data_IF_014798343995
#
_entry.id   IF_014798343995
#
_cell.length_a   1.000
_cell.length_b   1.000
_cell.length_c   1.000
_cell.angle_alpha   90.00
_cell.angle_beta   90.00
_cell.angle_gamma   90.00
#
_symmetry.space_group_name_H-M   'P 1'
#
loop_
_entity.id
_entity.type
_entity.pdbx_description
1 polymer ?
#
# COMPACT_ATOMS: atom_id res chain seq x y z
N UNK A 1 -0.68 -25.99 -4.58
CA UNK A 1 -1.58 -24.90 -5.83
C UNK A 1 -1.27 -23.48 -4.93
N UNK A 2 -1.03 -22.37 -5.56
CA UNK A 2 -1.12 -21.32 -5.03
C UNK A 2 -2.66 -20.65 -5.52
N UNK A 3 -2.99 -19.78 -4.13
CA UNK A 3 -4.05 -18.68 -4.44
C UNK A 3 -4.20 -18.11 -5.53
N UNK A 4 -4.73 -18.37 -6.38
CA UNK A 4 -4.83 -17.25 -7.55
C UNK A 4 -5.43 -15.84 -7.16
N UNK A 5 -5.19 -14.32 -7.09
CA UNK A 5 -6.04 -13.77 -6.45
C UNK A 5 -5.44 -12.00 -7.30
N UNK A 6 -6.78 -11.65 -8.07
CA UNK A 6 -6.02 -10.17 -8.44
C UNK A 6 -5.81 -9.31 -7.60
N UNK A 7 -5.19 -8.40 -7.87
CA UNK A 7 -4.37 -7.15 -7.58
C UNK A 7 -4.48 -6.14 -8.30
N UNK A 8 -5.26 -4.79 -7.69
CA UNK A 8 -5.92 -3.50 -8.56
C UNK A 8 -5.31 -2.62 -7.39
N UNK A 9 -4.77 -1.50 -7.47
CA UNK A 9 -3.52 -0.53 -7.20
C UNK A 9 -3.51 0.50 -8.30
N UNK A 10 -2.90 1.52 -7.48
CA UNK A 10 -2.83 3.24 -8.24
C UNK A 10 -1.20 2.96 -8.82
N UNK A 11 -0.30 2.43 -8.30
CA UNK A 11 0.67 2.79 -8.51
C UNK A 11 1.58 1.13 -8.86
N UNK A 12 3.43 1.00 -8.67
CA UNK A 12 3.78 0.58 -8.63
C UNK A 12 4.33 0.28 -7.60
N UNK A 13 4.49 1.52 -6.80
CA UNK A 13 5.08 1.27 -5.19
C UNK A 13 3.70 0.73 -4.31
N UNK A 14 2.44 0.87 -4.41
CA UNK A 14 1.18 0.50 -4.11
C UNK A 14 1.35 -1.16 -4.40
N UNK A 15 1.39 -1.89 -5.48
CA UNK A 15 1.55 -2.87 -5.86
C UNK A 15 3.27 -3.40 -4.95
N UNK A 16 4.04 -2.75 -5.32
CA UNK A 16 5.08 -3.53 -4.07
C UNK A 16 4.50 -3.86 -2.77
N UNK A 17 3.95 -3.13 -2.04
CA UNK A 17 3.24 -2.76 -0.83
C UNK A 17 2.71 -4.35 -0.68
N UNK A 18 1.11 -4.62 -1.41
CA UNK A 18 0.91 -5.48 -1.32
C UNK A 18 0.97 -6.65 -2.16
N UNK A 19 2.20 -7.00 -2.98
CA UNK A 19 2.96 -8.54 -2.62
C UNK A 19 3.45 -8.53 -1.74
N UNK A 20 4.09 -7.67 -0.96
CA UNK A 20 5.30 -7.62 -0.15
C UNK A 20 4.43 -8.32 1.67
N UNK A 21 2.99 -7.60 1.13
CA UNK A 21 1.90 -8.54 2.87
C UNK A 21 1.48 -9.75 2.18
N UNK A 22 1.22 -9.91 0.83
CA UNK A 22 0.93 -11.23 0.29
C UNK A 22 1.96 -12.78 0.64
N UNK A 23 3.20 -12.31 0.23
CA UNK A 23 4.48 -12.80 0.71
C UNK A 23 4.19 -12.80 1.82
N UNK A 24 4.29 -12.53 2.67
CA UNK A 24 4.51 -12.47 4.21
C UNK A 24 3.18 -13.59 5.28
N UNK A 25 2.09 -13.59 4.03
CA UNK A 25 0.99 -14.68 4.31
C UNK A 25 1.30 -16.23 4.67
N UNK A 26 0.87 -17.16 5.78
CA UNK A 26 0.95 -18.36 5.54
C UNK A 26 0.17 -19.04 4.37
N UNK A 27 -0.52 -18.52 3.58
CA UNK A 27 -1.35 -18.62 2.68
C UNK A 27 -0.05 -18.28 0.99
N UNK A 28 0.10 -19.39 0.33
CA UNK A 28 0.76 -19.31 -1.04
C UNK A 28 -0.14 -18.35 -1.89
N UNK A 29 0.03 -16.94 -2.18
CA UNK A 29 -0.73 -16.26 -3.46
C UNK A 29 -0.15 -16.22 -4.60
N UNK A 30 -0.70 -16.21 -5.84
CA UNK A 30 -0.25 -15.94 -6.95
C UNK A 30 -1.28 -14.38 -7.56
N UNK A 31 -0.45 -13.45 -7.08
CA UNK A 31 -1.04 -12.25 -7.10
C UNK A 31 -0.84 -11.60 -9.17
N UNK A 32 -1.59 -11.51 -9.40
CA UNK A 32 -1.57 -10.77 -10.92
C UNK A 32 -2.69 -9.82 -10.90
N UNK A 33 -1.59 -8.62 -11.52
CA UNK A 33 -1.94 -7.48 -11.82
C UNK A 33 -3.14 -7.33 -12.34
N UNK A 34 -4.03 -6.35 -12.39
CA UNK A 34 -5.04 -6.02 -13.31
C UNK A 34 -5.14 -5.14 -14.13
N UNK A 35 -4.34 -4.06 -14.15
CA UNK A 35 -3.81 -3.08 -15.25
C UNK A 35 -2.96 -2.16 -14.15
N UNK A 36 -1.86 -1.20 -14.97
CA UNK A 36 -0.87 -0.19 -14.95
C UNK A 36 -1.54 1.14 -15.60
N UNK A 37 -2.62 1.39 -14.79
CA UNK A 37 -2.64 3.44 -15.03
C UNK A 37 -3.86 3.66 -14.08
N UNK A 38 -4.06 5.44 -14.41
CA UNK A 38 -5.41 5.94 -14.42
C UNK A 38 -5.77 6.27 -12.80
N UNK A 39 -4.66 6.25 -11.94
CA UNK A 39 -4.45 5.78 -10.44
C UNK A 39 -5.97 5.30 -9.96
N UNK A 40 -6.06 6.60 -9.08
CA UNK A 40 -7.31 6.29 -7.96
C UNK A 40 -8.86 6.60 -8.67
N UNK A 41 -9.23 7.81 -9.72
CA UNK A 41 -10.15 7.58 -10.40
C UNK A 41 -10.54 5.91 -11.27
N UNK A 42 -9.61 5.56 -11.80
CA UNK A 42 -9.26 4.29 -12.56
C UNK A 42 -10.17 3.23 -11.88
N UNK A 43 -9.67 3.23 -10.70
CA UNK A 43 -9.66 2.26 -9.82
C UNK A 43 -11.38 2.21 -9.01
N UNK A 44 -12.12 3.62 -8.53
CA UNK A 44 -13.24 4.57 -8.61
C UNK A 44 -14.19 3.80 -9.49
N UNK A 45 -13.62 3.86 -10.65
CA UNK A 45 -14.78 3.68 -12.14
C UNK A 45 -14.63 2.12 -11.94
N UNK A 46 -14.06 1.52 -11.58
CA UNK A 46 -13.71 0.05 -12.03
C UNK A 46 -14.45 -0.75 -10.72
N UNK A 47 -14.70 -0.27 -9.47
CA UNK A 47 -14.92 -0.32 -8.51
C UNK A 47 -16.02 -2.16 -8.38
N UNK A 48 -17.15 -1.77 -8.93
CA UNK A 48 -18.46 -2.54 -9.09
C UNK A 48 -18.11 -3.59 -10.03
N UNK A 49 -16.85 -3.37 -11.20
CA UNK A 49 -16.91 -4.71 -12.07
C UNK A 49 -15.65 -5.23 -11.37
N UNK A 50 -14.61 -4.95 -10.54
CA UNK A 50 -13.70 -5.75 -9.31
C UNK A 50 -14.89 -6.45 -8.28
N UNK A 51 -15.68 -5.57 -7.66
CA UNK A 51 -16.47 -6.17 -7.12
C UNK A 51 -17.24 -7.47 -7.44
N UNK A 52 -17.76 -7.52 -8.78
CA UNK A 52 -18.52 -8.59 -9.35
C UNK A 52 -17.39 -9.93 -10.15
N UNK A 53 -16.11 -9.50 -9.96
CA UNK A 53 -15.10 -10.20 -10.12
C UNK A 53 -15.09 -11.07 -9.03
N UNK A 54 -14.78 -10.40 -7.84
CA UNK A 54 -15.00 -11.06 -6.58
C UNK A 54 -15.86 -12.03 -6.11
N UNK A 55 -17.14 -12.43 -7.14
CA UNK A 55 -17.82 -13.75 -7.08
C UNK A 55 -17.23 -14.99 -7.65
N UNK A 56 -15.99 -14.73 -8.36
CA UNK A 56 -15.15 -15.82 -8.91
C UNK A 56 -14.08 -16.28 -8.66
N UNK A 57 -13.28 -15.50 -8.54
CA UNK A 57 -12.09 -15.23 -8.34
C UNK A 57 -11.71 -14.38 -7.34
N UNK A 58 -10.69 -14.21 -6.10
CA UNK A 58 -10.69 -13.64 -5.25
C UNK A 58 -9.94 -11.78 -5.63
N UNK A 59 -10.18 -10.84 -5.45
CA UNK A 59 -9.95 -9.66 -5.80
C UNK A 59 -9.10 -8.35 -4.63
N UNK A 60 -8.17 -7.76 -4.73
CA UNK A 60 -7.32 -7.30 -3.31
C UNK A 60 -7.47 -5.92 -4.36
N UNK A 61 -8.14 -5.20 -4.02
CA UNK A 61 -7.73 -3.47 -4.27
C UNK A 61 -7.26 -2.69 -2.83
N UNK A 62 -6.34 -1.66 -3.64
CA UNK A 62 -5.35 -0.78 -2.66
C UNK A 62 -5.59 0.24 -3.18
N UNK A 63 -6.28 1.43 -2.45
CA UNK A 63 -6.15 2.95 -2.56
C UNK A 63 -5.63 3.77 -1.54
N UNK A 64 -5.48 5.01 -2.43
CA UNK A 64 -5.25 5.75 -1.10
C UNK A 64 -6.14 6.60 -0.53
N UNK A 65 -6.32 7.16 0.25
CA UNK A 65 -7.01 8.26 1.44
C UNK A 65 -6.81 9.27 0.61
N UNK A 66 -5.42 9.94 0.52
CA UNK A 66 -5.51 11.00 0.28
C UNK A 66 -5.84 12.67 1.23
N UNK A 67 -6.49 13.64 1.07
CA UNK A 67 -7.03 14.42 1.91
C UNK A 67 -8.12 14.36 2.43
N UNK A 68 -8.99 12.86 2.64
CA UNK A 68 -10.11 12.87 2.98
C UNK A 68 -10.43 12.26 4.14
N UNK A 69 -11.63 12.26 4.37
CA UNK A 69 -11.84 12.60 5.94
C UNK A 69 -11.22 11.09 6.72
N UNK A 70 -12.06 9.67 6.13
CA UNK A 70 -11.79 8.45 6.30
C UNK A 70 -12.36 7.40 5.55
N UNK A 71 -11.28 6.29 5.52
CA UNK A 71 -11.48 4.66 4.86
C UNK A 71 -13.23 4.56 4.64
N UNK A 72 -13.97 4.47 5.76
CA UNK A 72 -15.53 4.19 5.45
C UNK A 72 -16.01 5.17 5.05
N UNK A 73 -15.59 6.68 4.97
CA UNK A 73 -16.71 7.53 3.78
C UNK A 73 -15.80 6.93 2.43
N UNK A 74 -14.58 6.61 2.34
CA UNK A 74 -14.57 6.59 0.69
C UNK A 74 -14.59 5.21 0.31
N UNK A 75 -15.23 4.42 1.15
CA UNK A 75 -15.46 2.88 0.90
C UNK A 75 -17.02 3.26 0.17
N UNK A 76 -17.81 3.96 1.23
CA UNK A 76 -19.27 4.31 0.83
C UNK A 76 -19.13 4.94 -0.37
N UNK A 77 -18.42 6.00 -0.54
CA UNK A 77 -18.71 6.89 -1.68
C UNK A 77 -18.19 6.27 -2.88
N UNK A 78 -17.55 5.01 -3.00
CA UNK A 78 -16.94 4.10 -4.29
C UNK A 78 -17.99 3.49 -4.45
N UNK A 79 -18.38 2.32 -3.46
CA UNK A 79 -19.20 1.51 -3.94
C UNK A 79 -21.11 2.11 -3.73
N UNK A 80 -21.38 3.04 -3.36
CA UNK A 80 -22.60 3.21 -2.90
C UNK A 80 -23.19 2.67 -2.41
N UNK A 81 -25.00 1.76 -2.52
CA UNK A 81 -25.17 1.14 -2.30
C UNK A 81 -25.21 -0.28 -2.83
N UNK A 82 -23.97 -0.28 -3.56
CA UNK A 82 -23.16 -2.22 -4.20
C UNK A 82 -22.95 -2.84 -2.64
N UNK A 83 -23.74 -3.86 -2.23
CA UNK A 83 -23.10 -5.06 -1.27
C UNK A 83 -21.39 -5.15 -1.96
N UNK A 84 -20.53 -5.12 -1.13
CA UNK A 84 -19.56 -5.78 -1.35
C UNK A 84 -19.61 -7.37 -1.10
N UNK A 85 -18.74 -8.00 -2.11
CA UNK A 85 -18.15 -9.38 -2.04
C UNK A 85 -17.79 -9.60 -1.05
N UNK A 86 -18.04 -11.09 -0.42
CA UNK A 86 -16.88 -11.59 0.91
C UNK A 86 -15.52 -11.76 0.34
N UNK A 87 -15.37 -12.07 -1.16
CA UNK A 87 -14.09 -12.47 -1.53
C UNK A 87 -13.30 -10.95 -2.38
N UNK A 88 -14.03 -10.11 -1.65
CA UNK A 88 -13.35 -8.43 -2.46
C UNK A 88 -12.92 -8.20 -1.60
N UNK A 89 -11.39 -8.04 -1.25
CA UNK A 89 -10.69 -7.30 -0.28
C UNK A 89 -10.70 -6.07 -0.76
N UNK A 90 -11.39 -5.42 -0.15
CA UNK A 90 -11.01 -3.30 -0.70
C UNK A 90 -10.63 -2.91 0.53
N UNK A 91 -9.57 -2.23 0.54
CA UNK A 91 -9.11 -1.52 1.48
C UNK A 91 -8.06 -0.24 0.87
N UNK A 92 -8.20 0.81 2.55
CA UNK A 92 -7.58 1.96 2.19
C UNK A 92 -6.30 2.58 2.70
N UNK A 93 -5.11 2.92 2.51
CA UNK A 93 -4.07 3.43 3.13
C UNK A 93 -4.79 4.82 3.87
N UNK A 94 -4.43 5.04 5.03
CA UNK A 94 -4.68 6.13 5.56
C UNK A 94 -3.53 7.21 5.22
N UNK A 95 -4.14 8.47 4.62
CA UNK A 95 -3.23 8.97 3.93
C UNK A 95 -2.51 8.93 2.56
N UNK A 96 -1.42 7.55 2.45
CA UNK A 96 -0.85 7.11 1.11
C UNK A 96 -0.22 5.79 2.00
N UNK A 97 0.05 5.20 1.28
CA UNK A 97 0.32 4.03 1.17
C UNK A 97 2.01 4.33 2.09
N UNK A 98 2.65 5.27 1.57
CA UNK A 98 3.72 6.01 2.24
C UNK A 98 3.83 5.89 3.91
N UNK A 99 2.50 6.35 4.46
CA UNK A 99 2.20 6.06 5.55
C UNK A 99 2.82 4.92 6.59
N UNK A 100 2.71 3.84 5.51
CA UNK A 100 3.10 2.73 6.22
C UNK A 100 4.54 2.30 5.64
N UNK A 101 5.47 2.88 4.92
CA UNK A 101 6.33 2.91 4.65
C UNK A 101 7.13 3.65 6.09
N UNK A 102 6.56 4.77 6.29
CA UNK A 102 7.68 5.58 7.54
C UNK A 102 7.56 4.53 8.70
N UNK A 103 6.40 3.90 8.91
CA UNK A 103 6.32 3.31 9.83
C UNK A 103 7.33 2.03 10.34
N UNK A 104 8.21 1.88 9.68
CA UNK A 104 9.42 1.01 9.91
C UNK A 104 9.92 2.18 9.73
N UNK A 105 10.36 3.46 11.06
CA UNK A 105 11.53 3.81 10.88
C UNK A 105 13.13 3.83 11.05
N UNK A 106 13.09 2.65 11.59
CA UNK A 106 14.45 1.79 11.38
C UNK A 106 15.32 1.25 10.36
N UNK A 107 14.19 0.55 9.65
CA UNK A 107 14.75 0.34 8.26
C UNK A 107 14.86 1.71 7.31
N UNK A 108 13.56 2.31 7.69
CA UNK A 108 13.46 3.55 6.40
C UNK A 108 14.84 4.49 6.63
N UNK A 109 15.03 4.61 7.38
CA UNK A 109 16.62 5.00 8.38
C UNK A 109 17.55 4.78 7.60
N UNK A 110 17.97 3.37 7.44
CA UNK A 110 19.28 2.65 7.47
C UNK A 110 18.91 2.56 5.95
N UNK A 111 17.99 2.49 4.85
CA UNK A 111 17.59 2.39 3.31
C UNK A 111 18.24 3.84 2.90
N UNK A 112 17.72 4.67 3.25
CA UNK A 112 17.60 6.41 3.26
C UNK A 112 19.07 6.76 3.69
N UNK A 113 20.31 5.83 4.48
CA UNK A 113 21.08 6.41 5.12
C UNK A 113 21.55 7.81 5.75
N UNK A 114 20.76 7.67 6.15
CA UNK A 114 20.17 8.90 6.99
C UNK A 114 21.71 8.86 8.54
N UNK A 115 22.42 10.36 8.58
CA UNK A 115 22.93 10.18 9.74
C UNK A 115 22.20 10.76 10.80
N UNK A 116 20.74 11.13 11.26
CA UNK A 116 20.33 11.29 12.09
C UNK A 116 19.20 10.66 12.17
N UNK A 117 18.91 9.58 13.15
CA UNK A 117 17.27 8.72 12.89
C UNK A 117 16.27 9.46 13.26
N UNK A 118 15.18 9.21 12.39
CA UNK A 118 13.69 9.54 12.58
C UNK A 118 13.27 8.96 13.25
N UNK A 119 11.65 9.19 13.93
CA UNK A 119 11.08 7.65 14.56
C UNK A 119 9.55 8.91 14.31
N UNK A 120 8.57 7.78 13.72
CA UNK A 120 7.15 7.98 13.53
C UNK A 120 6.51 7.42 14.57
N UNK A 121 5.44 8.35 15.68
CA UNK A 121 4.97 7.57 16.65
C UNK A 121 3.84 7.35 16.03
N UNK A 122 2.84 8.13 15.72
CA UNK A 122 1.81 8.23 14.22
C UNK A 122 1.93 8.49 13.36
N UNK A 123 2.43 7.59 12.12
CA UNK A 123 2.57 7.58 10.52
C UNK A 123 1.72 7.83 10.11
N UNK A 124 0.22 7.16 10.22
CA UNK A 124 -0.68 7.94 9.58
C UNK A 124 -1.39 9.15 9.97
N UNK A 125 -0.59 9.57 10.74
CA UNK A 125 -1.36 10.87 10.94
C UNK A 125 -0.10 12.76 10.47
N UNK A 126 0.38 11.74 9.77
CA UNK A 126 1.44 12.81 8.93
C UNK A 126 0.36 12.90 7.46
N UNK A 127 0.42 14.77 7.15
CA UNK A 127 -0.74 15.56 6.73
C UNK A 127 -0.32 14.94 5.21
N UNK A 128 1.29 14.75 4.74
CA UNK A 128 1.83 14.14 3.40
C UNK A 128 2.99 13.30 3.63
N UNK A 129 2.52 11.60 4.20
CA UNK A 129 3.50 11.25 3.99
C UNK A 129 4.91 10.70 2.89
N UNK A 130 4.08 11.23 1.83
CA UNK A 130 5.10 11.34 0.58
C UNK A 130 6.15 12.38 0.76
N UNK A 131 5.61 13.40 0.58
CA UNK A 131 6.54 14.58 0.75
C UNK A 131 7.44 14.66 2.01
N UNK A 132 6.94 13.38 3.39
CA UNK A 132 8.21 13.66 3.85
C UNK A 132 8.88 12.50 3.81
N UNK A 133 8.61 11.35 2.91
CA UNK A 133 9.56 10.57 2.47
C UNK A 133 10.48 11.08 1.58
N UNK A 134 9.91 12.24 0.89
CA UNK A 134 11.02 13.02 0.07
C UNK A 134 12.28 13.89 0.64
N UNK A 135 11.38 14.55 1.93
CA UNK A 135 12.30 14.91 2.59
C UNK A 135 13.31 14.27 3.22
N UNK A 136 13.12 13.31 3.74
CA UNK A 136 14.06 12.43 4.32
C UNK A 136 15.26 11.95 3.22
N UNK A 137 14.62 11.70 2.16
CA UNK A 137 15.34 11.14 0.94
C UNK A 137 16.75 12.35 0.68
N UNK A 138 15.72 13.54 0.58
CA UNK A 138 16.88 14.88 0.40
C UNK A 138 18.12 15.11 1.21
N UNK A 139 17.90 14.60 2.71
CA UNK A 139 19.25 14.54 3.58
C UNK A 139 19.56 13.61 3.49
N UNK A 140 19.51 12.27 2.53
CA UNK A 140 20.43 10.97 2.42
C UNK A 140 21.71 11.23 1.92
N UNK A 141 22.79 10.61 2.88
CA UNK A 141 24.16 10.60 2.33
C UNK A 141 24.48 9.87 0.87
N UNK A 142 23.51 9.49 0.53
CA UNK A 142 23.45 8.35 -0.50
C UNK A 142 23.36 9.34 -2.00
N UNK A 143 24.50 9.43 -2.63
CA UNK A 143 23.87 10.16 -3.95
C UNK A 143 22.79 9.78 -4.70
N UNK A 144 22.79 8.86 -4.81
CA UNK A 144 22.25 7.66 -5.45
C UNK A 144 20.13 8.13 -5.24
N UNK A 145 19.97 8.06 -3.99
CA UNK A 145 18.99 8.10 -3.01
C UNK A 145 18.48 9.58 -3.41
N UNK A 146 19.46 10.50 -2.83
CA UNK A 146 19.57 12.20 -2.86
C UNK A 146 18.76 12.36 -4.51
N UNK A 147 19.61 12.25 -5.19
CA UNK A 147 19.80 13.22 -6.53
C UNK A 147 18.89 11.79 -7.42
N UNK A 148 18.04 10.95 -7.25
CA UNK A 148 17.36 9.84 -8.17
C UNK A 148 15.93 9.81 -7.51
N UNK A 149 15.49 9.73 -6.34
CA UNK A 149 14.90 9.81 -5.36
C UNK A 149 13.71 11.23 -5.24
N UNK A 150 14.48 12.11 -5.04
CA UNK A 150 14.36 13.54 -5.30
C UNK A 150 14.01 14.72 -6.25
N UNK A 151 13.49 15.24 -6.82
CA UNK A 151 13.79 16.30 -7.74
C UNK A 151 13.22 17.53 -7.11
N UNK A 152 14.00 18.60 -7.30
CA UNK A 152 13.80 20.25 -6.76
C UNK A 152 13.26 20.59 -7.89
N UNK A 153 12.27 21.58 -7.50
CA UNK A 153 11.57 22.47 -8.86
C UNK A 153 12.05 23.67 -8.42
N UNK A 154 11.96 24.91 -9.33
CA UNK A 154 12.63 25.65 -9.29
C UNK A 154 11.67 26.68 -8.20
N UNK A 155 10.64 26.45 -7.35
CA UNK A 155 10.48 27.25 -6.51
C UNK A 155 10.74 26.43 -4.90
N UNK A 156 11.30 25.62 -5.16
CA UNK A 156 12.15 24.84 -4.02
C UNK A 156 11.70 23.47 -3.47
N UNK A 157 9.75 23.35 -4.28
CA UNK A 157 9.85 21.93 -3.87
C UNK A 157 9.97 21.02 -4.02
N UNK A 158 9.98 20.10 -2.99
CA UNK A 158 10.38 18.74 -3.38
C UNK A 158 9.61 17.64 -4.25
N UNK A 159 9.58 17.32 -5.32
CA UNK A 159 8.75 16.00 -6.08
C UNK A 159 9.29 14.64 -6.01
N UNK A 160 8.83 13.76 -6.36
CA UNK A 160 9.27 12.75 -6.83
C UNK A 160 10.27 12.89 -8.21
N UNK A 161 11.39 12.10 -7.46
CA UNK A 161 12.21 11.97 -8.65
C UNK A 161 12.30 10.24 -9.75
N UNK A 162 13.18 10.37 -10.39
CA UNK A 162 12.57 9.25 -11.74
C UNK A 162 12.77 8.15 -11.48
N UNK A 163 13.51 7.81 -10.25
CA UNK A 163 13.77 6.82 -9.47
C UNK A 163 13.40 6.44 -8.15
N UNK A 164 12.00 7.31 -8.02
CA UNK A 164 11.13 7.13 -6.88
C UNK A 164 10.64 5.84 -6.27
N UNK A 165 10.12 5.29 -7.46
CA UNK A 165 8.77 4.02 -7.31
C UNK A 165 10.02 2.72 -7.58
N UNK A 166 11.11 2.93 -8.01
CA UNK A 166 11.95 1.96 -8.74
C UNK A 166 12.96 1.75 -6.69
N UNK A 167 13.21 2.79 -6.28
CA UNK A 167 14.17 2.57 -5.06
C UNK A 167 13.19 2.43 -3.78
N UNK A 168 11.86 3.31 -3.67
CA UNK A 168 10.75 2.96 -3.10
C UNK A 168 10.17 1.44 -3.36
N UNK A 169 10.44 0.43 -3.81
CA UNK A 169 9.54 -0.84 -4.46
C UNK A 169 10.76 -1.74 -4.08
N UNK A 170 12.25 -0.74 -4.14
CA UNK A 170 13.32 -2.11 -3.66
C UNK A 170 13.02 -1.69 -1.90
N UNK A 171 13.47 -0.95 -1.26
CA UNK A 171 13.13 -0.90 -0.38
C UNK A 171 11.54 -2.05 0.14
N UNK A 172 10.99 -1.75 0.12
CA UNK A 172 9.73 -2.32 0.17
C UNK A 172 10.00 -3.90 -0.07
N UNK A 173 10.25 -4.96 -1.12
CA UNK A 173 11.09 -6.01 -1.02
C UNK A 173 11.83 -6.63 -0.33
N UNK A 174 12.66 -5.64 0.11
CA UNK A 174 13.69 -6.01 1.07
C UNK A 174 14.26 -5.96 2.01
N UNK A 175 13.80 -4.58 2.66
CA UNK A 175 14.09 -4.15 4.02
C UNK A 175 12.67 -3.90 4.75
N UNK A 176 11.43 -3.79 3.84
CA UNK A 176 10.19 -3.16 5.60
C UNK A 176 9.81 -4.46 5.47
N UNK A 177 9.72 -4.17 6.92
CA UNK A 177 8.92 -4.91 7.87
C UNK A 177 7.27 -5.15 7.88
N UNK A 178 6.58 -5.34 7.53
CA UNK A 178 5.08 -5.18 7.12
C UNK A 178 4.63 -5.30 8.96
N UNK A 179 5.10 -6.04 9.96
CA UNK A 179 4.62 -6.18 11.17
C UNK A 179 4.76 -5.19 11.93
N UNK A 180 5.59 -5.00 11.88
CA UNK A 180 6.68 -3.48 12.77
C UNK A 180 5.76 -2.37 12.15
N UNK A 181 5.21 -2.28 10.56
CA UNK A 181 4.93 -0.93 10.66
C UNK A 181 3.21 -1.34 10.98
N UNK A 182 2.77 -2.57 11.08
CA UNK A 182 1.52 -2.74 11.15
C UNK A 182 1.31 -2.51 12.65
N UNK A 183 2.01 -2.41 13.67
CA UNK A 183 2.06 -2.02 15.63
C UNK A 183 1.81 -0.41 15.33
N UNK A 184 2.04 0.47 14.23
CA UNK A 184 2.05 2.00 14.13
C UNK A 184 1.01 1.82 13.40
N UNK A 185 0.35 1.62 12.57
CA UNK A 185 -0.70 1.90 11.38
C UNK A 185 -1.66 0.86 11.23
N UNK A 186 -2.67 1.51 12.37
CA UNK A 186 -4.23 1.03 12.18
C UNK A 186 -5.00 0.88 11.10
N UNK A 187 -4.25 1.39 9.82
CA UNK A 187 -4.94 0.81 8.46
C UNK A 187 -4.44 -0.17 7.88
N UNK A 188 -3.32 -0.70 7.89
CA UNK A 188 -2.47 -1.61 8.05
C UNK A 188 -2.93 -2.73 8.67
N UNK A 189 -3.38 -2.51 9.80
CA UNK A 189 -3.05 -3.38 10.62
C UNK A 189 -5.34 -4.34 9.88
N UNK A 190 -5.85 -3.27 10.35
CA UNK A 190 -6.87 -3.69 9.54
C UNK A 190 -7.39 -4.15 8.51
N UNK A 191 -6.17 -3.75 7.38
CA UNK A 191 -5.92 -5.05 6.50
C UNK A 191 -5.47 -6.19 6.44
N UNK A 192 -4.42 -6.59 7.13
CA UNK A 192 -4.17 -7.75 7.75
C UNK A 192 -5.23 -8.64 8.14
N UNK A 193 -5.72 -8.23 8.99
CA UNK A 193 -7.13 -8.96 9.67
C UNK A 193 -8.07 -9.32 8.70
N UNK A 194 -8.45 -8.11 7.63
CA UNK A 194 -9.34 -8.57 6.10
C UNK A 194 -8.37 -9.86 5.52
N UNK A 195 -7.18 -10.33 5.45
CA UNK A 195 -6.61 -11.07 4.80
C UNK A 195 -6.83 -12.42 5.34
N UNK A 196 -6.66 -12.10 6.79
CA UNK A 196 -6.87 -13.54 7.93
C UNK A 196 -8.25 -14.11 7.56
N UNK A 197 -9.20 -13.13 7.96
CA UNK A 197 -10.90 -13.24 7.70
C UNK A 197 -11.11 -14.16 6.38
N UNK A 198 -10.16 -13.59 4.93
CA UNK A 198 -10.55 -13.87 4.21
C UNK A 198 -10.28 -15.69 3.72
N UNK A 199 -8.92 -15.97 4.49
CA UNK A 199 -8.21 -17.18 4.56
C UNK A 199 -8.98 -18.29 5.15
N UNK A 200 -9.80 -17.56 6.41
CA UNK A 200 -10.54 -18.62 7.00
C UNK A 200 -11.52 -18.61 5.97
N UNK A 201 -11.98 -17.78 5.28
CA UNK A 201 -13.77 -18.20 5.30
C UNK A 201 -12.74 -19.22 3.85
N UNK A 202 -12.17 -19.08 2.81
CA UNK A 202 -11.66 -19.99 1.82
C UNK A 202 -11.06 -21.25 2.56
N UNK A 203 -10.32 -21.33 3.91
CA UNK A 203 -10.61 -22.84 4.32
C UNK A 203 -11.73 -23.71 4.83
N UNK A 204 -12.53 -22.55 5.17
CA UNK A 204 -13.70 -23.46 5.68
C UNK A 204 -14.73 -23.53 4.81
N UNK A 205 -14.57 -23.09 3.41
CA UNK A 205 -15.22 -23.41 2.08
C UNK A 205 -14.77 -25.22 1.21
N UNK A 206 -13.11 -24.97 1.36
CA UNK A 206 -12.63 -26.11 0.91
C UNK A 206 -12.89 -27.54 1.89
N UNK A 207 -12.78 -27.34 3.23
CA UNK A 207 -13.61 -28.44 4.21
C UNK A 207 -14.66 -28.77 4.04
N UNK A 208 -15.78 -27.96 3.07
CA UNK A 208 -16.80 -28.33 3.49
C UNK A 208 -17.43 -28.72 1.85
N UNK A 209 -16.62 -29.18 1.14
CA UNK A 209 -16.49 -30.05 0.04
C UNK A 209 -15.86 -30.69 -0.16
#
# INVERSE_FOLDING_TARGET
MGTFIYIAVEDDLSEAVVRRILAQRDVSYEPVRWNVGGGASFLKDKIVAFNNIAKSVPVFMLTDLDRKVCPSALVKEWLGFVKMNPDFIFRVAVREVEAWLLADDVALCRFLKLRKAVRFIIPEGEADPKAKVLELAERSSSRIVKDGVVRRNADGTLQQGPVYNAELTRFTNEDWDVHVSAGKCPSLQRLLRALEAFEERQRSSKSAR
#
